data_IF_964110089915
#
_entry.id   IF_964110089915
#
_cell.length_a   1.000
_cell.length_b   1.000
_cell.length_c   1.000
_cell.angle_alpha   90.00
_cell.angle_beta   90.00
_cell.angle_gamma   90.00
#
_symmetry.space_group_name_H-M   'P 1'
#
loop_
_entity.id
_entity.type
_entity.pdbx_description
1 polymer ?
#
# COMPACT_ATOMS: atom_id res chain seq x y z
N UNK A 1 13.32 -8.59 11.36
CA UNK A 1 12.77 -8.37 9.92
C UNK A 1 14.19 -8.00 9.18
N UNK A 2 14.71 -8.55 8.43
CA UNK A 2 15.88 -7.71 7.23
C UNK A 2 15.39 -8.53 5.36
N UNK A 3 15.41 -7.20 4.95
CA UNK A 3 14.70 -7.38 3.41
C UNK A 3 15.28 -6.11 2.47
N UNK A 4 16.13 -7.07 1.69
CA UNK A 4 16.86 -6.17 0.23
C UNK A 4 16.08 -6.26 -0.36
N UNK A 5 15.77 -4.58 -1.69
CA UNK A 5 14.56 -4.17 -2.51
C UNK A 5 15.15 -3.09 -3.39
N UNK A 6 14.64 -2.92 -4.66
CA UNK A 6 14.60 -2.04 -5.45
C UNK A 6 13.86 -0.92 -4.82
N UNK A 7 14.66 0.59 -4.50
CA UNK A 7 14.27 1.53 -4.46
C UNK A 7 12.86 1.80 -5.51
N UNK A 8 13.33 2.23 -6.04
CA UNK A 8 12.09 2.43 -7.69
C UNK A 8 10.25 1.82 -7.57
N UNK A 9 10.88 0.29 -7.45
CA UNK A 9 9.85 -0.75 -7.02
C UNK A 9 8.86 -0.47 -5.76
N UNK A 10 10.39 -0.57 -4.84
CA UNK A 10 9.53 -0.37 -3.30
C UNK A 10 8.76 1.04 -3.17
N UNK A 11 9.51 2.31 -3.92
CA UNK A 11 8.89 3.64 -3.99
C UNK A 11 7.40 4.02 -4.12
N UNK A 12 7.24 3.09 -5.79
CA UNK A 12 6.28 2.75 -6.61
C UNK A 12 4.65 2.30 -5.68
N UNK A 13 5.01 1.36 -5.24
CA UNK A 13 4.49 0.10 -4.27
C UNK A 13 3.62 1.05 -3.09
N UNK A 14 4.57 2.00 -2.42
CA UNK A 14 4.59 2.11 -1.13
C UNK A 14 3.63 3.71 -1.40
N UNK A 15 4.11 4.50 -2.50
CA UNK A 15 3.19 5.69 -2.67
C UNK A 15 1.87 5.32 -3.13
N UNK A 16 1.83 4.00 -3.52
CA UNK A 16 0.20 3.34 -4.32
C UNK A 16 -0.87 3.18 -2.77
N UNK A 17 0.08 2.27 -1.88
CA UNK A 17 -0.34 2.05 -1.10
C UNK A 17 -1.14 3.33 0.04
N UNK A 18 -0.02 3.96 0.27
CA UNK A 18 -0.30 5.27 1.07
C UNK A 18 -1.47 5.91 0.99
N UNK A 19 -1.61 6.01 -0.56
CA UNK A 19 -3.48 6.67 -0.89
C UNK A 19 -4.27 6.28 0.00
N UNK A 20 -4.90 4.65 0.42
CA UNK A 20 -5.55 4.03 1.17
C UNK A 20 -5.31 4.64 2.58
N UNK A 21 -4.30 5.02 2.96
CA UNK A 21 -4.47 5.60 4.46
C UNK A 21 -4.93 6.72 4.85
N UNK A 22 -5.81 6.89 6.08
CA UNK A 22 -6.50 8.37 6.08
C UNK A 22 -5.48 9.32 6.51
N UNK A 23 -5.65 10.73 6.69
CA UNK A 23 -4.84 11.89 6.89
C UNK A 23 -5.15 11.80 8.45
N UNK A 24 -6.42 11.60 8.92
CA UNK A 24 -6.34 11.74 10.22
C UNK A 24 -7.51 10.70 10.70
N UNK A 25 -7.21 9.57 12.11
CA UNK A 25 -7.68 8.46 12.49
C UNK A 25 -7.41 8.79 14.36
N UNK A 26 -8.17 7.82 14.52
CA UNK A 26 -7.85 7.59 15.79
C UNK A 26 -7.47 6.42 16.44
N UNK A 27 -6.81 5.36 15.66
CA UNK A 27 -6.03 4.80 15.54
C UNK A 27 -4.59 5.32 15.53
N UNK A 28 -3.44 5.38 15.50
CA UNK A 28 -2.37 5.46 14.98
C UNK A 28 -1.91 4.23 13.95
N UNK A 29 -2.11 3.57 14.16
CA UNK A 29 -2.07 2.02 13.15
C UNK A 29 -2.36 2.51 11.96
N UNK A 30 -3.67 2.38 12.07
CA UNK A 30 -4.17 2.95 10.37
C UNK A 30 -3.85 4.34 9.77
N UNK A 31 -2.86 4.98 10.51
CA UNK A 31 -2.03 6.22 9.65
C UNK A 31 -0.88 5.50 9.32
N UNK A 32 -0.75 4.59 9.20
CA UNK A 32 0.55 3.46 9.05
C UNK A 32 -0.13 2.71 7.62
N UNK A 33 1.32 2.32 7.16
CA UNK A 33 1.14 1.41 5.59
C UNK A 33 1.74 -0.07 7.18
N UNK A 34 1.15 -1.16 6.45
CA UNK A 34 1.33 -2.19 7.52
C UNK A 34 2.78 -2.83 6.02
N UNK A 35 3.52 -3.37 6.71
CA UNK A 35 4.79 -4.03 6.04
C UNK A 35 5.39 -4.84 6.49
N UNK A 36 5.30 -5.86 5.70
CA UNK A 36 5.14 -7.69 6.11
C UNK A 36 6.05 -8.05 5.06
N UNK A 37 7.38 -8.63 5.42
CA UNK A 37 8.23 -9.45 5.01
C UNK A 37 8.12 -11.20 5.10
N UNK A 38 7.71 -12.04 3.89
CA UNK A 38 7.73 -13.08 4.16
C UNK A 38 9.25 -13.91 3.08
N UNK A 39 9.86 -14.28 4.31
CA UNK A 39 11.02 -15.61 3.58
C UNK A 39 10.93 -16.34 2.96
N UNK A 40 9.38 -17.35 3.26
CA UNK A 40 9.56 -18.23 2.65
C UNK A 40 8.72 -18.04 0.89
N UNK A 41 8.13 -16.96 0.95
CA UNK A 41 7.43 -16.98 -0.69
C UNK A 41 8.40 -15.90 -1.37
N UNK A 42 9.73 -15.25 -0.65
CA UNK A 42 10.10 -14.10 -0.91
C UNK A 42 9.57 -12.85 -1.12
N UNK A 43 8.49 -12.31 -0.66
CA UNK A 43 7.84 -11.57 -0.74
C UNK A 43 7.81 -10.47 -0.27
N UNK A 44 7.98 -8.89 -0.56
CA UNK A 44 7.20 -7.77 0.33
C UNK A 44 6.18 -7.36 0.43
N UNK A 45 5.22 -6.99 1.22
CA UNK A 45 3.56 -7.06 0.70
C UNK A 45 3.59 -5.56 1.76
N UNK A 46 2.50 -4.97 1.66
CA UNK A 46 2.10 -3.86 1.68
C UNK A 46 1.04 -3.32 1.70
N UNK A 47 0.27 -3.56 2.99
CA UNK A 47 -0.99 -2.98 3.58
C UNK A 47 -1.33 -1.61 3.84
N UNK A 48 -2.32 -0.87 3.07
CA UNK A 48 -3.38 0.43 4.04
C UNK A 48 -4.70 0.24 3.91
N UNK A 49 -5.46 0.92 5.01
CA UNK A 49 -7.06 0.69 4.52
C UNK A 49 -7.17 2.04 5.45
N UNK A 50 -8.71 2.73 5.22
CA UNK A 50 -9.04 3.18 5.94
C UNK A 50 -10.45 3.00 6.56
N UNK A 51 -10.72 1.50 6.15
CA UNK A 51 -11.94 0.54 6.01
C UNK A 51 -13.14 0.66 5.41
N UNK A 52 -12.99 1.37 4.90
CA UNK A 52 -13.73 1.63 3.66
C UNK A 52 -12.92 1.12 2.15
N UNK A 53 -11.80 1.54 1.87
CA UNK A 53 -10.61 1.03 0.99
C UNK A 53 -9.60 -0.04 1.57
N UNK A 54 -9.24 -0.71 0.84
CA UNK A 54 -7.68 -1.71 0.82
C UNK A 54 -7.12 -1.41 0.21
N UNK A 55 -6.03 -1.23 -0.09
CA UNK A 55 -4.80 -1.09 -1.16
C UNK A 55 -3.95 -2.61 -0.12
N UNK A 56 -3.89 -3.47 -1.11
CA UNK A 56 -2.54 -4.02 -0.57
C UNK A 56 -1.83 -4.43 -2.38
N UNK A 57 -0.36 -4.55 -2.16
CA UNK A 57 0.40 -4.13 -3.45
C UNK A 57 1.71 -5.43 -2.55
N UNK A 58 2.24 -5.89 -3.67
CA UNK A 58 2.85 -7.19 -3.48
C UNK A 58 4.71 -6.62 -4.21
N UNK A 59 5.30 -7.35 -3.75
CA UNK A 59 6.86 -6.97 -4.73
C UNK A 59 7.83 -8.71 -4.25
N UNK A 60 8.75 -8.81 -5.26
CA UNK A 60 9.32 -10.03 -4.99
C UNK A 60 10.47 -8.83 -4.40
N UNK A 61 10.99 -9.73 -2.85
CA UNK A 61 12.16 -9.00 -2.35
C UNK A 61 13.25 -10.20 -2.00
N UNK A 62 14.25 -9.77 -1.87
CA UNK A 62 15.53 -10.96 -1.08
C UNK A 62 15.10 -10.75 0.77
N UNK A 63 14.62 -11.68 1.38
CA UNK A 63 14.36 -11.29 2.35
C UNK A 63 14.40 -12.48 3.49
N UNK A 64 16.00 -11.94 4.24
CA UNK A 64 16.57 -12.79 5.29
C UNK A 64 16.06 -12.93 6.23
N UNK A 65 15.15 -12.05 7.02
CA UNK A 65 14.85 -12.25 8.13
C UNK A 65 12.95 -11.93 7.68
N UNK A 66 12.11 -13.05 8.40
CA UNK A 66 10.62 -12.09 7.86
C UNK A 66 10.45 -11.64 9.43
N UNK A 67 9.25 -10.38 9.15
CA UNK A 67 8.55 -9.76 9.90
C UNK A 67 7.58 -8.85 9.40
N UNK A 68 6.85 -8.29 10.53
CA UNK A 68 5.73 -6.87 9.84
C UNK A 68 6.04 -5.69 10.99
N UNK A 69 5.96 -4.33 10.53
CA UNK A 69 5.79 -3.14 11.33
C UNK A 69 5.05 -2.77 10.61
N UNK A 70 4.31 -1.48 11.43
CA UNK A 70 3.53 -0.48 10.85
C UNK A 70 4.08 0.66 10.73
N UNK A 71 4.72 1.67 9.60
CA UNK A 71 4.86 2.56 9.58
C UNK A 71 4.12 4.33 8.89
N UNK A 72 4.50 5.23 9.59
CA UNK A 72 3.59 6.26 8.76
C UNK A 72 3.19 6.37 7.29
N UNK A 73 2.53 6.62 6.76
CA UNK A 73 1.88 6.37 5.41
C UNK A 73 2.79 7.91 4.77
N UNK A 74 2.74 8.91 4.96
CA UNK A 74 3.18 10.32 4.88
C UNK A 74 4.86 9.98 4.71
N UNK A 75 5.40 9.88 5.77
CA UNK A 75 6.85 9.34 5.72
C UNK A 75 7.45 8.17 5.26
N UNK A 76 7.29 6.57 5.37
CA UNK A 76 7.46 6.24 4.26
C UNK A 76 8.00 6.47 3.45
N UNK A 77 6.89 6.70 2.12
CA UNK A 77 7.49 6.63 0.84
C UNK A 77 8.08 7.81 0.74
N UNK A 78 8.04 9.04 1.02
CA UNK A 78 8.68 10.57 1.44
C UNK A 78 10.32 10.02 1.78
N UNK A 79 10.44 9.35 2.86
CA UNK A 79 12.05 8.49 2.75
C UNK A 79 12.41 7.93 1.96
N UNK A 80 11.90 7.17 1.21
CA UNK A 80 12.30 6.18 0.42
C UNK A 80 12.56 6.90 -1.52
N UNK A 81 11.87 8.08 -1.27
CA UNK A 81 11.79 8.96 -2.27
C UNK A 81 13.82 9.91 -2.54
N UNK A 82 13.80 10.36 -1.18
CA UNK A 82 14.92 11.08 -1.01
C UNK A 82 16.26 9.87 -0.56
N UNK A 83 16.12 8.95 -0.88
CA UNK A 83 17.33 7.63 -1.19
C UNK A 83 18.24 8.06 -2.22
N UNK A 84 19.35 7.95 -2.07
CA UNK A 84 20.30 8.04 -3.31
C UNK A 84 20.80 6.82 -4.03
N UNK A 85 20.51 5.71 -3.87
CA UNK A 85 21.08 4.70 -4.48
C UNK A 85 19.69 3.48 -5.05
N UNK A 86 19.74 3.07 -5.49
CA UNK A 86 18.96 1.78 -6.37
C UNK A 86 18.70 0.50 -4.91
N UNK A 87 19.54 0.19 -4.14
CA UNK A 87 19.55 -0.89 -3.29
C UNK A 87 19.19 -0.19 -2.30
N UNK A 88 18.04 -1.02 -1.45
CA UNK A 88 18.03 -0.59 -0.12
C UNK A 88 17.60 -1.35 0.45
N UNK A 89 17.90 -1.49 1.58
CA UNK A 89 17.94 -2.53 3.31
C UNK A 89 17.29 -1.84 3.80
N UNK A 90 15.73 -2.88 4.65
CA UNK A 90 15.05 -2.63 5.88
C UNK A 90 15.30 -3.27 6.32
N UNK A 91 15.53 -2.72 7.70
CA UNK A 91 15.69 -3.68 9.08
C UNK A 91 15.43 -3.34 10.21
N UNK A 92 14.73 -4.10 10.93
CA UNK A 92 14.30 -3.60 12.69
C UNK A 92 14.84 -4.60 13.46
N UNK A 93 16.17 -3.48 14.06
CA UNK A 93 16.85 -4.16 14.89
C UNK A 93 16.25 -3.79 15.97
N UNK A 94 15.28 -2.80 16.17
CA UNK A 94 15.13 -2.74 17.83
C UNK A 94 13.77 -2.55 17.73
N UNK A 95 12.99 -3.09 18.67
CA UNK A 95 11.19 -2.94 18.54
C UNK A 95 10.78 -1.20 18.46
N UNK A 96 10.03 -1.40 18.08
CA UNK A 96 9.45 0.14 17.58
C UNK A 96 10.24 1.12 16.65
N UNK A 97 11.02 0.54 15.62
CA UNK A 97 12.25 1.12 14.74
C UNK A 97 12.15 0.57 13.42
N UNK A 98 11.90 1.45 12.38
CA UNK A 98 12.50 0.87 11.59
C UNK A 98 13.25 1.12 10.62
N UNK A 99 14.99 0.75 10.57
CA UNK A 99 16.02 1.30 9.49
C UNK A 99 15.77 1.35 8.34
N UNK A 100 16.15 2.24 7.51
CA UNK A 100 16.01 2.10 5.77
C UNK A 100 17.97 2.65 5.70
N UNK A 101 18.57 1.57 4.98
CA UNK A 101 19.82 1.60 4.18
C UNK A 101 19.73 2.12 2.54
N UNK A 102 21.04 3.00 2.49
CA UNK A 102 20.72 2.65 1.00
C UNK A 102 22.10 3.58 0.37
N UNK A 103 23.42 2.51 0.47
CA UNK A 103 24.75 3.46 0.38
C UNK A 103 24.90 4.38 1.44
N UNK A 104 25.44 5.31 1.81
CA UNK A 104 25.69 5.75 3.13
C UNK A 104 24.99 6.14 3.74
N UNK A 105 23.51 6.54 2.99
CA UNK A 105 22.30 7.60 3.41
C UNK A 105 21.59 6.28 4.69
N UNK A 106 21.15 7.09 5.55
CA UNK A 106 20.20 6.12 6.61
C UNK A 106 19.38 6.48 7.86
N UNK A 107 18.18 6.33 7.24
CA UNK A 107 16.73 6.39 8.17
C UNK A 107 16.20 5.69 8.98
N UNK A 108 16.11 6.48 10.35
CA UNK A 108 14.87 5.62 10.91
C UNK A 108 13.92 6.31 11.15
N UNK A 109 12.81 5.54 10.82
CA UNK A 109 11.69 5.95 11.54
C UNK A 109 10.94 5.50 12.27
N UNK A 110 10.07 6.25 13.18
CA UNK A 110 9.41 5.20 14.51
C UNK A 110 8.04 4.03 13.88
N UNK A 111 8.33 3.11 14.25
CA UNK A 111 7.08 1.62 13.51
C UNK A 111 6.35 1.19 14.89
N UNK A 112 5.23 0.72 14.94
CA UNK A 112 5.18 0.02 15.71
C UNK A 112 5.38 -1.48 15.07
N UNK A 113 4.24 -2.14 16.19
CA UNK A 113 4.33 -3.78 15.78
C UNK A 113 3.62 -4.15 14.61
N UNK A 114 3.36 -5.20 14.05
CA UNK A 114 2.87 -5.30 12.37
C UNK A 114 1.54 -5.89 13.40
N UNK A 115 1.67 -6.73 14.33
CA UNK A 115 0.87 -7.43 14.80
C UNK A 115 -0.40 -6.29 15.44
N UNK A 116 -0.59 -4.84 15.40
CA UNK A 116 -1.20 -3.54 16.08
C UNK A 116 -2.14 -3.63 14.93
N UNK A 117 -1.47 -3.68 13.87
CA UNK A 117 -2.10 -3.06 12.55
C UNK A 117 -4.02 -4.01 12.56
N UNK A 118 -5.19 -3.03 12.24
CA UNK A 118 -6.42 -3.59 12.28
C UNK A 118 -6.02 -4.56 10.58
N UNK A 119 -5.66 -5.46 10.71
CA UNK A 119 -5.73 -6.13 9.25
C UNK A 119 -7.45 -6.21 8.96
N UNK A 120 -7.39 -5.87 7.40
CA UNK A 120 -9.11 -6.07 7.46
C UNK A 120 -9.15 -7.29 6.65
N UNK A 121 -10.38 -8.69 6.93
CA UNK A 121 -10.84 -9.52 6.36
C UNK A 121 -11.43 -8.90 5.00
N UNK A 122 -10.26 -9.58 3.86
CA UNK A 122 -10.32 -9.81 2.61
C UNK A 122 -11.62 -10.78 2.05
N UNK A 123 -12.84 -10.48 1.79
CA UNK A 123 -13.79 -11.42 0.99
C UNK A 123 -13.23 -11.86 -0.04
N UNK A 124 -12.90 -13.48 -0.10
CA UNK A 124 -12.75 -14.12 -1.02
C UNK A 124 -13.21 -14.26 -2.26
N UNK A 125 -13.49 -13.79 -3.35
CA UNK A 125 -14.59 -13.52 -4.45
C UNK A 125 -15.01 -15.55 -5.03
N UNK A 126 -16.07 -14.76 -4.84
CA UNK A 126 -16.82 -16.81 -5.33
C UNK A 126 -16.44 -16.99 -6.83
N UNK A 127 -16.29 -15.75 -7.41
CA UNK A 127 -16.20 -15.81 -8.98
C UNK A 127 -15.34 -14.76 -9.25
N UNK A 128 -14.75 -14.67 -10.02
CA UNK A 128 -13.71 -13.69 -10.89
C UNK A 128 -13.97 -13.70 -12.53
N UNK A 129 -13.76 -12.34 -12.61
CA UNK A 129 -13.96 -11.70 -14.34
C UNK A 129 -13.00 -11.78 -14.57
N UNK A 130 -11.98 -11.84 -15.72
CA UNK A 130 -10.93 -11.32 -16.93
C UNK A 130 -11.55 -10.26 -17.16
N UNK A 131 -10.70 -9.22 -16.28
CA UNK A 131 -11.64 -7.92 -17.19
C UNK A 131 -10.21 -7.04 -17.58
N UNK A 132 -10.59 -6.63 -19.12
CA UNK A 132 -9.41 -5.68 -19.85
C UNK A 132 -9.91 -4.51 -20.17
N UNK A 133 -8.88 -3.26 -20.41
CA UNK A 133 -9.20 -2.14 -20.13
C UNK A 133 -9.69 -1.55 -19.09
N UNK A 134 -9.51 -2.00 -17.91
CA UNK A 134 -10.52 -1.34 -16.55
C UNK A 134 -9.81 0.48 -16.41
N UNK A 135 -8.31 0.24 -16.50
CA UNK A 135 -8.09 1.44 -16.00
C UNK A 135 -8.35 2.53 -17.40
N UNK A 136 -8.27 2.43 -18.74
CA UNK A 136 -8.81 3.28 -19.66
C UNK A 136 -10.15 3.56 -19.37
N UNK A 137 -11.35 2.87 -18.84
CA UNK A 137 -12.76 2.71 -19.01
C UNK A 137 -12.96 3.70 -17.61
N UNK A 138 -12.21 3.72 -16.40
CA UNK A 138 -11.58 4.44 -15.29
C UNK A 138 -11.26 6.06 -16.08
N UNK A 139 -10.26 5.89 -16.74
CA UNK A 139 -10.43 7.38 -17.09
C UNK A 139 -10.85 8.10 -17.74
N UNK A 140 -11.73 7.41 -18.64
CA UNK A 140 -12.88 8.09 -19.64
C UNK A 140 -14.01 8.74 -18.99
N UNK A 141 -14.20 8.33 -17.81
CA UNK A 141 -15.86 8.24 -16.89
C UNK A 141 -15.44 9.18 -15.84
N UNK A 142 -14.34 8.89 -15.13
CA UNK A 142 -14.16 9.35 -14.02
C UNK A 142 -13.88 11.03 -13.84
N UNK A 143 -13.54 11.72 -15.12
CA UNK A 143 -13.68 12.92 -15.25
C UNK A 143 -15.26 13.71 -15.26
N UNK A 144 -16.36 12.89 -15.38
CA UNK A 144 -17.79 13.11 -15.29
C UNK A 144 -18.43 13.08 -13.79
N UNK A 145 -17.99 12.50 -13.00
CA UNK A 145 -17.87 12.28 -12.09
C UNK A 145 -18.22 13.39 -10.99
N UNK A 146 -19.14 14.07 -10.17
CA UNK A 146 -19.33 15.28 -9.52
C UNK A 146 -18.38 15.39 -8.17
N UNK A 147 -18.16 16.62 -7.94
CA UNK A 147 -17.30 17.20 -7.00
C UNK A 147 -18.06 16.98 -5.94
N UNK A 148 -17.06 16.97 -4.85
CA UNK A 148 -17.77 17.21 -3.25
C UNK A 148 -18.95 18.47 -3.30
N UNK A 149 -19.65 18.16 -2.39
CA UNK A 149 -20.83 18.97 -2.64
C UNK A 149 -22.17 18.80 -3.03
N UNK A 150 -22.19 17.88 -4.23
CA UNK A 150 -23.46 17.31 -4.51
C UNK A 150 -24.28 16.55 -3.65
N UNK A 151 -25.64 17.07 -3.52
CA UNK A 151 -26.18 16.42 -2.68
C UNK A 151 -26.54 14.66 -2.91
N UNK A 152 -26.19 14.50 -4.39
CA UNK A 152 -26.97 13.21 -4.85
C UNK A 152 -26.04 12.10 -4.83
N UNK A 153 -25.49 10.84 -4.02
CA UNK A 153 -24.28 10.12 -3.99
C UNK A 153 -24.30 9.21 -5.49
N UNK A 154 -25.46 8.98 -6.18
CA UNK A 154 -25.06 8.12 -7.40
C UNK A 154 -24.17 9.21 -8.32
N UNK A 155 -24.67 10.37 -7.98
CA UNK A 155 -23.73 11.34 -9.03
C UNK A 155 -22.44 11.44 -9.03
N UNK A 156 -21.78 11.05 -7.58
CA UNK A 156 -20.30 11.00 -7.37
C UNK A 156 -19.80 9.24 -7.80
N UNK A 157 -20.53 8.31 -8.55
CA UNK A 157 -20.22 7.03 -8.92
C UNK A 157 -20.66 6.87 -10.20
N UNK A 158 -19.02 6.17 -10.46
CA UNK A 158 -19.23 5.66 -11.80
C UNK A 158 -19.87 4.18 -11.94
N UNK A 159 -21.16 3.59 -12.53
CA UNK A 159 -21.45 2.58 -12.48
C UNK A 159 -21.12 1.66 -13.70
N UNK A 160 -20.45 0.46 -12.70
CA UNK A 160 -19.73 -0.76 -13.95
C UNK A 160 -21.21 -1.79 -13.91
N UNK A 161 -21.43 -2.07 -15.31
CA UNK A 161 -22.28 -2.83 -15.86
C UNK A 161 -21.74 -4.38 -16.58
N UNK A 162 -21.98 -5.15 -15.66
CA UNK A 162 -21.20 -6.33 -16.13
C UNK A 162 -22.36 -7.45 -16.83
N UNK A 163 -22.24 -7.36 -18.33
CA UNK A 163 -23.26 -8.17 -19.08
C UNK A 163 -22.41 -9.13 -20.33
N UNK A 164 -23.62 -9.71 -21.33
CA UNK A 164 -22.42 -10.94 -21.13
C UNK A 164 -22.10 -10.51 -23.09
N UNK A 165 -21.21 -9.15 -23.25
CA UNK A 165 -20.44 -8.57 -23.93
C UNK A 165 -19.38 -7.63 -23.05
N UNK A 166 -19.31 -8.68 -22.11
CA UNK A 166 -18.22 -7.50 -20.54
C UNK A 166 -18.52 -6.55 -20.19
N UNK A 167 -17.50 -5.79 -19.86
CA UNK A 167 -17.28 -4.75 -18.62
C UNK A 167 -17.62 -3.31 -19.38
N UNK A 168 -18.95 -2.81 -19.06
CA UNK A 168 -19.44 -1.34 -19.65
C UNK A 168 -19.10 -0.18 -18.59
#
# INVERSE_FOLDING_TARGET
MLVHVKRDELLAIAAQTAKAAPKTATSEAVLGIHVEADSRRSMLTLTATNYEIVIRASMGASVEQSGSVVISAALFPAAIASLPEQDVDLETEHPGQLTIRSGHARFRLSALSGDKYPMPELPFPDDTLPVSGLRSLARNTLFAVAEDGVPSPPMKCVRLHVGPDGLK
#
